data_IF_527261485319
#
_entry.id   IF_527261485319
#
_cell.length_a   1.000
_cell.length_b   1.000
_cell.length_c   1.000
_cell.angle_alpha   90.00
_cell.angle_beta   90.00
_cell.angle_gamma   90.00
#
_symmetry.space_group_name_H-M   'P 1'
#
loop_
_entity.id
_entity.type
_entity.pdbx_description
1 polymer ?
#
# COMPACT_ATOMS: atom_id res chain seq x y z
N UNK A 1 23.11 -6.82 22.49
CA UNK A 1 22.12 -6.68 21.71
C UNK A 1 22.12 -5.99 20.22
N UNK A 2 21.83 -6.92 18.82
CA UNK A 2 22.31 -6.07 17.56
C UNK A 2 21.04 -5.07 17.46
N UNK A 3 21.44 -3.70 17.15
CA UNK A 3 20.91 -3.17 16.47
C UNK A 3 19.62 -3.47 15.68
N UNK A 4 18.38 -3.52 15.32
CA UNK A 4 17.22 -3.64 14.17
C UNK A 4 17.44 -2.91 13.37
N UNK A 5 17.20 -2.97 11.96
CA UNK A 5 16.94 -1.98 11.24
C UNK A 5 15.99 -1.27 11.19
N UNK A 6 16.51 0.11 10.78
CA UNK A 6 14.84 1.18 11.04
C UNK A 6 14.03 0.86 9.50
N UNK A 7 13.33 -0.07 10.11
CA UNK A 7 12.12 -0.34 8.70
C UNK A 7 11.46 1.53 8.31
N UNK A 8 12.00 1.44 6.92
CA UNK A 8 10.97 2.47 6.52
C UNK A 8 9.14 2.22 6.79
N UNK A 9 8.93 3.28 7.60
CA UNK A 9 7.18 2.84 6.65
C UNK A 9 6.20 3.60 6.20
N UNK A 10 5.49 3.52 5.83
CA UNK A 10 4.48 3.80 5.19
C UNK A 10 3.27 3.86 5.39
N UNK A 11 2.33 5.08 6.43
CA UNK A 11 1.17 5.21 6.65
C UNK A 11 0.00 5.63 5.83
N UNK A 12 -0.56 4.77 5.27
CA UNK A 12 -1.63 4.84 4.50
C UNK A 12 -3.36 5.11 5.40
N UNK A 13 -3.75 6.27 5.04
CA UNK A 13 -5.35 6.44 5.97
C UNK A 13 -5.81 6.48 4.74
N UNK A 14 -7.30 5.45 4.75
CA UNK A 14 -8.26 6.00 4.19
C UNK A 14 -9.32 6.48 5.00
N UNK A 15 -9.95 8.06 4.63
CA UNK A 15 -10.94 8.71 5.23
C UNK A 15 -12.50 7.91 5.11
N UNK A 16 -12.69 7.64 4.01
CA UNK A 16 -14.37 6.89 3.48
C UNK A 16 -14.08 5.22 4.26
N UNK A 17 -15.27 4.71 4.54
CA UNK A 17 -15.47 3.64 5.49
C UNK A 17 -15.66 2.88 3.44
N UNK A 18 -14.57 2.16 3.57
CA UNK A 18 -14.39 1.40 2.17
C UNK A 18 -15.22 -0.15 2.51
N UNK A 19 -15.31 -0.47 3.84
CA UNK A 19 -15.68 -1.64 4.22
C UNK A 19 -14.11 -2.58 3.91
N UNK A 20 -14.71 -3.99 3.97
CA UNK A 20 -13.92 -5.10 2.91
C UNK A 20 -12.96 -4.33 1.89
N UNK A 21 -11.70 -4.16 1.67
CA UNK A 21 -11.16 -3.62 0.71
C UNK A 21 -9.30 -4.23 0.85
N UNK A 22 -9.24 -3.84 -0.34
CA UNK A 22 -7.33 -4.05 -0.62
C UNK A 22 -6.18 -3.33 -1.23
N UNK A 23 -5.79 -2.75 -0.77
CA UNK A 23 -4.64 -1.86 -1.11
C UNK A 23 -3.77 -2.71 -2.03
N UNK A 24 -3.27 -1.96 -3.30
CA UNK A 24 -2.40 -3.38 -4.20
C UNK A 24 -1.10 -1.79 -4.81
N UNK A 25 0.22 -2.51 -4.43
CA UNK A 25 0.87 -1.58 -4.89
C UNK A 25 1.75 -2.14 -6.22
N UNK A 26 1.83 -1.74 -6.98
CA UNK A 26 2.54 -2.01 -8.82
C UNK A 26 3.21 -1.66 -8.97
N UNK A 27 4.86 -2.16 -9.77
CA UNK A 27 5.94 -1.15 -9.58
C UNK A 27 5.38 -0.68 -11.45
N UNK A 28 7.16 -0.18 -12.09
CA UNK A 28 6.80 0.49 -13.13
C UNK A 28 6.37 -0.31 -14.55
N UNK A 29 6.73 -1.68 -13.93
CA UNK A 29 6.27 -2.92 -15.19
C UNK A 29 4.60 -3.21 -15.17
N UNK A 30 4.08 -2.96 -13.98
CA UNK A 30 3.15 -3.47 -13.46
C UNK A 30 2.68 -4.68 -13.04
N UNK A 31 3.41 -5.11 -12.21
CA UNK A 31 3.65 -6.31 -11.62
C UNK A 31 3.11 -6.04 -10.10
N UNK A 32 2.16 -5.92 -9.44
CA UNK A 32 1.89 -6.49 -8.01
C UNK A 32 2.62 -6.49 -7.12
N UNK A 33 3.47 -5.62 -6.64
CA UNK A 33 5.10 -5.57 -5.38
C UNK A 33 3.94 -5.49 -3.57
N UNK A 34 2.97 -5.27 -3.60
CA UNK A 34 2.70 -5.21 -2.36
C UNK A 34 1.22 -5.23 -2.76
N UNK A 35 0.34 -6.18 -1.34
CA UNK A 35 -1.25 -6.22 -1.13
C UNK A 35 -1.27 -6.69 0.27
N UNK A 36 -2.33 -5.69 0.70
CA UNK A 36 -3.02 -5.62 2.04
C UNK A 36 -4.57 -5.43 1.58
N UNK A 37 -4.88 -6.21 2.52
CA UNK A 37 -6.64 -6.48 3.07
C UNK A 37 -6.74 -5.55 4.15
N UNK A 38 -7.98 -4.44 4.11
CA UNK A 38 -7.98 -3.58 5.07
C UNK A 38 -8.80 -4.46 6.11
N UNK A 39 -9.62 -4.92 5.56
CA UNK A 39 -10.87 -5.83 6.67
C UNK A 39 -11.78 -4.69 7.13
N UNK A 40 -11.88 -3.44 6.58
CA UNK A 40 -12.76 -2.32 7.30
C UNK A 40 -11.71 -1.58 8.41
N UNK A 41 -10.25 -1.79 7.67
CA UNK A 41 -9.42 -0.70 8.74
C UNK A 41 -9.28 0.45 7.81
N UNK A 42 -9.38 1.39 8.89
CA UNK A 42 -8.86 3.05 8.13
C UNK A 42 -7.80 3.25 7.96
N UNK A 43 -6.53 2.69 8.66
CA UNK A 43 -5.28 2.81 8.66
C UNK A 43 -4.70 1.33 8.55
N UNK A 44 -3.25 1.41 7.73
CA UNK A 44 -2.55 0.39 7.61
C UNK A 44 -1.02 1.59 7.90
N UNK A 45 -0.60 0.18 7.69
CA UNK A 45 1.40 0.68 7.82
C UNK A 45 1.98 -0.69 6.58
N UNK A 46 2.42 0.20 5.77
CA UNK A 46 3.22 -0.39 4.86
C UNK A 46 5.04 -0.37 5.08
N UNK A 47 5.52 -1.93 5.38
CA UNK A 47 7.12 -1.74 5.14
C UNK A 47 7.36 -1.28 3.31
N UNK A 48 8.14 -0.18 3.60
CA UNK A 48 8.90 0.30 2.41
C UNK A 48 10.36 -0.10 2.30
N UNK A 49 11.16 -0.95 3.30
CA UNK A 49 12.39 -1.24 3.42
C UNK A 49 12.60 -2.21 2.27
N UNK A 50 11.39 -3.01 1.68
CA UNK A 50 11.70 -4.06 0.46
C UNK A 50 11.15 -3.42 -0.71
N UNK A 51 10.57 -2.10 -0.93
CA UNK A 51 10.50 -1.53 -1.80
C UNK A 51 12.07 -0.40 -2.72
N UNK A 52 12.05 -0.80 -3.54
CA UNK A 52 13.20 0.06 -4.25
C UNK A 52 12.79 1.54 -4.24
N UNK A 53 14.31 2.83 -4.04
CA UNK A 53 13.57 3.61 -4.58
C UNK A 53 13.25 3.84 -6.29
N UNK A 54 12.05 4.40 -6.38
CA UNK A 54 11.79 4.81 -7.50
C UNK A 54 9.42 5.16 -7.68
N UNK A 55 9.54 5.14 -8.61
CA UNK A 55 7.82 5.04 -9.04
C UNK A 55 6.89 3.69 -8.86
N UNK A 56 5.77 4.39 -7.79
CA UNK A 56 5.20 2.77 -7.99
C UNK A 56 3.71 3.27 -8.11
N UNK A 57 2.84 2.83 -8.40
CA UNK A 57 0.91 2.83 -8.92
C UNK A 57 0.35 2.25 -7.49
N UNK A 58 -0.52 2.75 -7.20
CA UNK A 58 -1.34 2.36 -5.94
C UNK A 58 -2.95 1.95 -6.67
N UNK A 59 -3.70 0.78 -6.14
CA UNK A 59 -4.82 0.69 -6.52
C UNK A 59 -5.45 0.38 -5.01
N UNK A 60 -7.06 0.90 -4.52
CA UNK A 60 -7.37 0.20 -3.97
C UNK A 60 -9.07 -0.04 -4.47
N UNK A 61 -9.35 -1.22 -4.22
CA UNK A 61 -10.52 -1.89 -4.49
C UNK A 61 -11.18 -2.35 -3.63
N UNK A 62 -12.33 -2.65 -3.52
CA UNK A 62 -13.21 -3.30 -2.46
C UNK A 62 -13.83 -4.49 -2.67
N UNK A 63 -13.86 -5.44 -2.35
CA UNK A 63 -14.30 -7.05 -2.46
C UNK A 63 -15.23 -7.47 -3.66
N UNK A 64 -15.94 -6.48 -4.36
CA UNK A 64 -16.48 -6.46 -5.50
C UNK A 64 -16.09 -5.99 -6.85
N UNK A 65 -14.47 -6.43 -6.22
CA UNK A 65 -13.42 -5.83 -7.68
C UNK A 65 -13.55 -4.59 -8.10
N UNK A 66 -14.04 -3.43 -7.53
CA UNK A 66 -14.91 -1.93 -8.09
C UNK A 66 -13.08 -0.61 -7.15
N UNK A 67 -12.97 -0.21 -8.62
CA UNK A 67 -11.82 0.53 -8.25
C UNK A 67 -12.26 1.51 -7.46
N UNK A 68 -12.13 2.28 -5.97
CA UNK A 68 -12.50 2.93 -5.33
C UNK A 68 -11.32 4.24 -5.05
N UNK A 69 -9.96 3.85 -5.64
CA UNK A 69 -8.91 4.82 -5.25
C UNK A 69 -7.47 4.61 -6.20
N UNK A 70 -7.19 5.44 -6.65
CA UNK A 70 -5.86 5.05 -7.05
C UNK A 70 -4.72 6.09 -7.91
N UNK A 71 -3.64 6.06 -7.74
CA UNK A 71 -2.61 7.01 -7.44
C UNK A 71 -1.27 6.43 -8.19
N UNK A 72 -0.06 7.25 -7.75
CA UNK A 72 1.32 7.19 -7.54
C UNK A 72 1.78 7.38 -6.24
N UNK A 73 2.89 6.91 -6.30
CA UNK A 73 3.73 7.08 -4.87
C UNK A 73 5.43 7.47 -5.51
N UNK A 74 5.76 8.04 -4.88
CA UNK A 74 7.28 7.99 -5.29
C UNK A 74 7.85 7.19 -3.53
N UNK A 75 9.21 6.40 -4.17
CA UNK A 75 10.06 6.06 -2.58
C UNK A 75 11.35 6.68 -3.19
N UNK A 76 11.76 7.15 -2.64
CA UNK A 76 13.13 7.80 -1.97
C UNK A 76 13.99 6.60 -0.76
#
# INVERSE_FOLDING_TARGET
>A
MAPQPLESVMTVSVTNNTGDAQFIVYDISGKSVHKVQLNGNQQFTINKGRLAAGMYAYKLINRAGKLLASGKLMVR
#
